data_IF_176337810675
#
_entry.id   IF_176337810675
#
_cell.length_a   1.000
_cell.length_b   1.000
_cell.length_c   1.000
_cell.angle_alpha   90.00
_cell.angle_beta   90.00
_cell.angle_gamma   90.00
#
_symmetry.space_group_name_H-M   'P 1'
#
loop_
_entity.id
_entity.type
_entity.pdbx_description
1 polymer ?
#
# COMPACT_ATOMS: atom_id res chain seq x y z
N UNK A 1 -21.78 -2.01 -1.27
CA UNK A 1 -21.38 -3.08 -0.67
C UNK A 1 -21.70 -3.50 0.75
N UNK A 2 -22.05 -4.61 1.07
CA UNK A 2 -22.28 -4.70 2.66
C UNK A 2 -21.19 -5.45 3.13
N UNK A 3 -21.45 -4.27 4.13
CA UNK A 3 -20.11 -4.85 5.23
C UNK A 3 -20.74 -5.67 6.26
N UNK A 4 -19.10 -6.70 6.32
CA UNK A 4 -18.67 -7.66 7.36
C UNK A 4 -19.29 -7.21 8.58
N UNK A 5 -19.92 -8.01 9.70
CA UNK A 5 -20.42 -7.55 11.02
C UNK A 5 -19.01 -7.37 11.59
N UNK A 6 -18.06 -7.84 11.05
CA UNK A 6 -16.37 -7.61 11.91
C UNK A 6 -15.16 -6.96 11.87
N UNK A 7 -15.91 -5.66 11.20
CA UNK A 7 -14.94 -4.36 10.93
C UNK A 7 -14.12 -4.09 12.08
N UNK A 8 -14.06 -4.25 12.57
CA UNK A 8 -13.02 -4.02 14.50
C UNK A 8 -11.76 -4.71 14.32
N UNK A 9 -12.14 -6.19 13.86
CA UNK A 9 -11.03 -7.07 13.42
C UNK A 9 -10.14 -6.08 12.41
N UNK A 10 -11.26 -5.96 10.93
CA UNK A 10 -10.41 -5.41 10.41
C UNK A 10 -9.80 -4.33 9.97
N UNK A 11 -10.17 -2.99 11.01
CA UNK A 11 -9.40 -1.82 11.54
C UNK A 11 -7.64 -2.60 11.85
N UNK A 12 -7.37 -3.01 12.90
CA UNK A 12 -6.86 -3.87 13.93
C UNK A 12 -5.36 -4.87 12.64
N UNK A 13 -6.12 -5.76 11.84
CA UNK A 13 -5.83 -6.37 10.73
C UNK A 13 -5.21 -5.48 9.40
N UNK A 14 -5.67 -4.31 9.61
CA UNK A 14 -4.83 -3.78 8.42
C UNK A 14 -3.79 -2.68 8.91
N UNK A 15 -4.01 -2.26 9.96
CA UNK A 15 -2.66 -2.12 11.28
C UNK A 15 -1.42 -3.01 11.26
N UNK A 16 -1.71 -4.23 11.06
CA UNK A 16 -0.83 -5.33 10.91
C UNK A 16 -0.13 -5.49 9.63
N UNK A 17 -1.19 -5.20 8.86
CA UNK A 17 -0.90 -5.19 6.92
C UNK A 17 0.33 -3.79 7.05
N UNK A 18 -0.31 -2.96 7.25
CA UNK A 18 1.02 -2.07 7.32
C UNK A 18 2.23 -1.62 7.96
N UNK A 19 1.99 -2.12 9.42
CA UNK A 19 3.36 -2.67 9.90
C UNK A 19 4.40 -3.79 9.62
N UNK A 20 3.96 -4.51 8.39
CA UNK A 20 4.55 -5.66 7.79
C UNK A 20 5.43 -4.92 6.71
N UNK A 21 4.54 -3.76 6.18
CA UNK A 21 5.35 -2.97 4.93
C UNK A 21 6.26 -2.13 5.79
N UNK A 22 5.76 -1.55 6.95
CA UNK A 22 6.95 -0.78 7.35
C UNK A 22 8.07 -1.64 7.56
N UNK A 23 7.78 -2.50 8.32
CA UNK A 23 9.26 -3.89 8.35
C UNK A 23 9.55 -3.82 6.91
N UNK A 24 9.25 -4.14 6.14
CA UNK A 24 9.40 -4.91 4.75
C UNK A 24 11.13 -3.75 4.66
N UNK A 25 10.32 -2.31 4.98
CA UNK A 25 11.34 -1.18 4.13
C UNK A 25 12.45 -1.04 5.26
N UNK A 26 12.45 -0.79 6.63
CA UNK A 26 13.77 -1.48 7.22
C UNK A 26 14.67 -2.35 6.72
N UNK A 27 14.40 -3.43 6.58
CA UNK A 27 15.01 -4.44 6.14
C UNK A 27 15.85 -3.71 4.62
N UNK A 28 14.96 -2.92 3.60
CA UNK A 28 15.69 -2.41 3.01
C UNK A 28 16.58 -1.47 3.02
N UNK A 29 16.08 -0.69 4.16
CA UNK A 29 17.66 0.24 5.12
C UNK A 29 18.75 -0.17 5.48
N UNK A 30 18.52 -1.49 6.24
CA UNK A 30 19.29 -2.64 6.62
C UNK A 30 20.05 -2.69 5.76
N UNK A 31 19.83 -2.78 4.34
CA UNK A 31 20.97 -3.82 3.37
C UNK A 31 21.28 -2.49 3.00
N UNK A 32 20.76 -1.24 2.52
CA UNK A 32 21.31 0.09 2.03
C UNK A 32 22.66 0.30 3.09
N UNK A 33 22.48 0.45 4.47
CA UNK A 33 23.81 0.70 5.53
C UNK A 33 24.36 -0.47 5.07
N UNK A 34 24.23 -1.80 4.89
CA UNK A 34 25.38 -2.43 4.98
C UNK A 34 25.97 -2.05 4.02
N UNK A 35 25.80 -1.95 2.37
CA UNK A 35 26.06 -1.85 1.12
C UNK A 35 26.85 -0.34 0.88
N UNK A 36 26.58 0.32 2.13
CA UNK A 36 26.98 2.17 1.95
C UNK A 36 26.47 2.49 0.48
N UNK A 37 25.36 1.83 0.33
CA UNK A 37 24.63 2.56 -0.78
C UNK A 37 23.42 2.38 -1.20
N UNK A 38 22.52 3.32 -1.44
CA UNK A 38 20.98 3.24 -1.76
C UNK A 38 20.70 2.79 -2.92
N UNK A 39 19.38 2.22 -2.63
CA UNK A 39 18.40 1.75 -4.12
C UNK A 39 18.11 3.58 -5.10
N UNK A 40 18.01 2.99 -6.54
CA UNK A 40 17.16 3.92 -7.33
C UNK A 40 15.61 3.51 -6.94
N UNK A 41 15.32 2.48 -6.70
CA UNK A 41 14.47 1.82 -6.96
C UNK A 41 14.09 1.13 -5.94
N UNK A 42 12.82 0.79 -5.49
CA UNK A 42 12.29 -0.41 -4.49
C UNK A 42 11.26 -1.40 -5.31
N UNK A 43 11.21 -2.40 -5.29
CA UNK A 43 9.82 -3.24 -5.65
C UNK A 43 9.38 -3.64 -5.38
N UNK A 44 8.29 -3.91 -4.33
CA UNK A 44 7.25 -4.35 -3.76
C UNK A 44 6.49 -5.47 -4.42
N UNK A 45 6.65 -6.78 -4.04
CA UNK A 45 5.66 -7.94 -4.48
C UNK A 45 5.11 -8.78 -3.34
N UNK A 46 4.24 -8.80 -3.77
CA UNK A 46 3.49 -10.31 -2.35
C UNK A 46 3.59 -11.45 -3.15
N UNK A 47 4.10 -12.27 -1.79
CA UNK A 47 4.95 -13.93 -2.07
C UNK A 47 3.37 -14.67 -3.52
N UNK A 48 2.31 -14.64 -3.37
CA UNK A 48 1.87 -14.84 -4.31
C UNK A 48 0.81 -14.30 -5.76
N UNK A 49 2.24 -13.15 -5.76
CA UNK A 49 2.37 -12.82 -6.91
C UNK A 49 2.94 -13.08 -8.15
N UNK A 50 2.00 -14.24 -9.00
CA UNK A 50 2.53 -14.36 -10.34
C UNK A 50 2.62 -13.36 -11.38
N UNK A 51 4.28 -13.16 -12.18
CA UNK A 51 4.14 -12.41 -13.19
C UNK A 51 4.01 -13.47 -13.92
N UNK A 52 3.30 -13.06 -15.34
CA UNK A 52 3.02 -14.25 -16.83
C UNK A 52 3.78 -13.39 -17.77
N UNK A 53 4.57 -12.10 -16.85
CA UNK A 53 5.48 -11.50 -18.54
C UNK A 53 6.77 -10.95 -17.48
N UNK A 54 7.73 -10.94 -18.38
CA UNK A 54 9.13 -10.08 -16.97
C UNK A 54 8.90 -8.60 -17.10
N UNK A 55 9.48 -8.13 -16.38
CA UNK A 55 8.73 -6.95 -15.69
C UNK A 55 9.54 -5.28 -16.98
N UNK A 56 10.26 -5.53 -17.56
CA UNK A 56 10.83 -5.16 -18.57
C UNK A 56 11.95 -4.17 -17.57
N UNK A 57 12.05 -3.07 -18.28
CA UNK A 57 13.61 -2.36 -18.10
C UNK A 57 13.10 -0.92 -17.25
N UNK A 58 13.20 -1.08 -15.74
CA UNK A 58 12.93 -0.30 -14.97
C UNK A 58 12.97 1.43 -15.28
N UNK A 59 14.28 1.69 -16.07
CA UNK A 59 14.01 3.03 -16.14
C UNK A 59 13.63 3.43 -17.07
N UNK A 60 12.61 2.59 -17.39
CA UNK A 60 11.38 3.41 -18.72
C UNK A 60 10.47 3.91 -17.69
N UNK A 61 9.77 3.54 -16.01
CA UNK A 61 9.41 4.25 -15.29
C UNK A 61 9.93 5.38 -15.08
N UNK A 62 8.55 6.41 -14.60
CA UNK A 62 8.53 7.70 -14.39
C UNK A 62 9.75 7.67 -12.87
N UNK A 63 10.63 8.69 -12.73
CA UNK A 63 10.97 8.50 -11.48
C UNK A 63 10.27 9.57 -10.49
N UNK A 64 9.54 10.60 -11.07
CA UNK A 64 8.34 11.14 -9.83
C UNK A 64 7.03 10.70 -9.31
N UNK A 65 7.16 9.35 -9.91
CA UNK A 65 5.65 8.57 -9.96
C UNK A 65 5.99 7.25 -8.86
N UNK A 66 5.16 7.14 -8.35
CA UNK A 66 4.79 5.23 -7.72
C UNK A 66 4.42 4.63 -8.74
N UNK A 67 4.37 3.62 -8.99
CA UNK A 67 3.53 2.65 -9.94
C UNK A 67 3.10 1.16 -9.49
N UNK A 68 1.49 1.84 -9.57
CA UNK A 68 0.77 0.42 -8.63
C UNK A 68 -0.16 -0.61 -10.20
N UNK A 69 -0.60 -1.09 -9.61
CA UNK A 69 -1.61 -1.48 -10.59
C UNK A 69 -2.63 -0.92 -9.82
N UNK A 70 -3.42 -0.75 -10.97
CA UNK A 70 -4.91 0.03 -10.57
C UNK A 70 -5.64 -1.02 -11.13
N UNK A 71 -6.39 -1.29 -9.84
CA UNK A 71 -7.52 -2.52 -10.31
C UNK A 71 -8.56 -1.41 -10.98
N UNK A 72 -9.56 -2.35 -12.01
CA UNK A 72 -10.14 -1.70 -13.12
C UNK A 72 -11.85 -1.08 -12.23
N UNK A 73 -12.03 -1.70 -10.88
CA UNK A 73 -13.20 -1.29 -10.55
C UNK A 73 -12.41 -0.72 -8.79
N UNK A 74 -11.21 -0.55 -8.42
CA UNK A 74 -10.73 0.03 -7.03
C UNK A 74 -9.58 0.53 -6.81
N UNK A 75 -9.54 1.17 -5.63
CA UNK A 75 -8.34 1.07 -5.04
C UNK A 75 -6.91 0.71 -4.88
N UNK A 76 -5.63 1.73 -4.86
CA UNK A 76 -4.53 1.18 -5.29
C UNK A 76 -4.36 -0.64 -4.47
N UNK A 77 -3.92 -1.32 -5.49
CA UNK A 77 -3.65 -2.57 -4.87
C UNK A 77 -2.19 -2.67 -4.32
N UNK A 78 -2.11 -3.14 -3.11
CA UNK A 78 -0.63 -3.40 -2.80
C UNK A 78 0.36 -4.39 -3.22
N UNK A 79 -0.34 -5.41 -3.46
CA UNK A 79 0.54 -6.41 -4.40
C UNK A 79 1.52 -6.47 -5.12
N UNK A 80 1.50 -5.13 -5.89
CA UNK A 80 2.89 -5.15 -6.50
C UNK A 80 3.03 -3.68 -6.81
N UNK A 81 3.95 -2.80 -6.63
CA UNK A 81 4.85 -1.56 -7.07
C UNK A 81 6.07 -1.38 -7.17
N UNK A 82 6.17 -0.78 -8.09
CA UNK A 82 7.56 -0.08 -8.33
C UNK A 82 7.76 1.34 -8.13
N UNK A 83 8.74 1.83 -6.92
CA UNK A 83 8.70 2.63 -6.00
C UNK A 83 10.15 3.18 -6.24
N UNK A 84 10.20 4.84 -6.42
CA UNK A 84 10.92 5.37 -6.67
C UNK A 84 11.72 5.33 -5.26
N UNK A 85 13.08 5.40 -5.04
CA UNK A 85 13.81 5.75 -3.34
C UNK A 85 13.25 6.59 -2.84
N UNK A 86 12.99 7.84 -3.43
CA UNK A 86 13.07 9.05 -2.79
C UNK A 86 11.36 9.20 -2.45
N UNK A 87 10.75 8.25 -2.98
CA UNK A 87 9.40 8.11 -2.67
C UNK A 87 9.04 6.85 -1.64
N UNK A 88 9.74 6.49 -1.38
CA UNK A 88 9.91 4.92 -0.40
C UNK A 88 9.43 5.22 0.54
N UNK A 89 9.80 6.03 1.26
CA UNK A 89 9.26 6.53 2.38
C UNK A 89 7.58 6.74 2.66
N UNK A 90 7.67 7.55 1.27
CA UNK A 90 6.37 7.78 1.27
C UNK A 90 5.24 6.58 1.62
N UNK A 91 5.61 5.51 0.31
CA UNK A 91 5.04 4.33 0.46
C UNK A 91 4.26 3.51 1.66
N UNK A 92 6.17 3.52 2.22
CA UNK A 92 6.15 2.46 3.23
C UNK A 92 5.05 3.18 4.56
N UNK A 93 4.91 4.52 4.96
CA UNK A 93 4.27 4.99 6.47
C UNK A 93 2.70 5.01 5.66
N UNK A 94 1.90 4.08 5.29
CA UNK A 94 0.75 4.47 4.97
C UNK A 94 -0.12 4.34 6.44
N UNK A 95 0.09 3.43 7.29
CA UNK A 95 -0.20 3.23 8.56
C UNK A 95 -1.02 4.22 9.20
N UNK A 96 -0.75 5.51 9.18
CA UNK A 96 -1.37 6.68 9.88
C UNK A 96 -2.41 7.17 8.78
N UNK A 97 -3.16 6.48 7.61
CA UNK A 97 -3.75 7.07 6.95
C UNK A 97 -5.12 6.82 7.36
N UNK A 98 -6.37 7.73 8.08
CA UNK A 98 -7.48 7.53 8.76
C UNK A 98 -8.29 6.93 7.09
N UNK A 99 -9.10 5.79 7.46
CA UNK A 99 -10.33 5.78 6.82
C UNK A 99 -11.27 6.69 7.13
N UNK A 100 -11.73 7.10 5.89
CA UNK A 100 -12.85 8.64 5.79
C UNK A 100 -14.01 7.54 5.36
N UNK A 101 -14.00 6.28 4.72
CA UNK A 101 -15.35 5.52 4.38
C UNK A 101 -16.62 5.01 5.84
N UNK A 102 -17.97 5.47 5.37
CA UNK A 102 -18.56 4.66 6.64
C UNK A 102 -19.67 4.08 5.90
N UNK A 103 -19.65 2.38 6.56
CA UNK A 103 -20.20 1.82 5.51
C UNK A 103 -21.63 1.36 6.76
N UNK A 104 -22.52 1.56 5.93
CA UNK A 104 -23.87 0.86 7.17
C UNK A 104 -23.78 -0.60 7.05
N UNK A 105 -24.00 -1.04 8.91
CA UNK A 105 -24.18 -2.74 8.77
C UNK A 105 -25.30 -2.38 9.93
N UNK A 106 -25.72 -3.15 8.42
CA UNK A 106 -27.29 -3.58 8.51
C UNK A 106 -27.97 -4.51 10.60
N UNK A 107 -26.83 -5.42 10.71
CA UNK A 107 -27.18 -6.07 11.81
C UNK A 107 -26.83 -5.61 13.13
N UNK A 108 -26.08 -4.19 12.60
CA UNK A 108 -25.91 -3.47 13.66
C UNK A 108 -26.43 -1.79 14.05
N UNK A 109 -28.02 -1.89 13.08
CA UNK A 109 -28.04 -0.33 12.81
C UNK A 109 -27.47 0.76 12.79
N UNK A 110 -26.29 0.49 12.54
CA UNK A 110 -25.20 1.74 12.48
C UNK A 110 -24.21 2.27 11.54
N UNK A 111 -23.74 3.44 11.22
CA UNK A 111 -22.61 2.98 10.12
C UNK A 111 -21.14 2.82 10.96
N UNK A 112 -20.26 2.19 10.24
CA UNK A 112 -18.85 1.78 11.02
C UNK A 112 -17.82 2.50 9.68
N UNK A 113 -16.76 2.32 10.36
CA UNK A 113 -15.55 3.21 9.74
C UNK A 113 -15.44 2.39 8.66
N UNK A 114 -15.36 1.74 7.34
CA UNK A 114 -15.27 0.47 6.18
C UNK A 114 -13.92 0.99 5.71
N UNK A 115 -13.66 1.67 5.54
CA UNK A 115 -12.49 2.02 5.05
C UNK A 115 -11.42 0.32 4.61
N UNK A 116 -11.30 -0.26 3.56
CA UNK A 116 -10.50 -1.38 2.99
C UNK A 116 -9.26 -0.80 3.25
N UNK A 117 -7.74 -1.97 3.64
CA UNK A 117 -6.92 -1.52 3.56
C UNK A 117 -6.09 -1.02 2.34
N UNK A 118 -6.42 -1.00 1.10
CA UNK A 118 -6.31 -0.37 -0.29
C UNK A 118 -6.77 0.68 0.13
N UNK A 119 -8.05 1.10 0.18
CA UNK A 119 -8.12 2.45 0.04
C UNK A 119 -7.56 3.50 1.01
N UNK A 120 -6.72 2.60 2.21
CA UNK A 120 -5.90 3.49 2.73
C UNK A 120 -4.90 4.14 2.18
N UNK A 121 -3.78 3.12 1.22
CA UNK A 121 -3.13 3.47 0.52
C UNK A 121 -3.56 4.71 -0.52
N UNK A 122 -4.63 4.24 -1.58
CA UNK A 122 -4.83 5.23 -2.07
C UNK A 122 -5.27 6.74 -1.70
N UNK A 123 -5.67 6.75 -0.71
CA UNK A 123 -5.96 8.01 0.06
C UNK A 123 -4.60 8.33 0.86
N UNK A 124 -3.83 7.85 1.26
CA UNK A 124 -2.67 8.61 1.44
C UNK A 124 -1.95 8.86 0.53
N UNK A 125 -1.59 7.76 -0.84
CA UNK A 125 -0.80 8.58 -2.12
C UNK A 125 -1.40 9.46 -2.31
N UNK A 126 -2.87 9.95 -2.65
CA UNK A 126 -3.12 11.03 -2.98
C UNK A 126 -3.08 12.17 -2.61
N UNK A 127 -3.42 12.04 -0.72
CA UNK A 127 -2.93 13.19 0.15
C UNK A 127 -1.41 13.46 -0.03
N UNK A 128 -0.54 12.83 -0.48
CA UNK A 128 0.84 13.32 -0.55
C UNK A 128 1.18 13.42 -2.07
N UNK A 129 0.28 13.45 -2.67
CA UNK A 129 0.36 13.86 -4.45
C UNK A 129 1.76 13.77 -5.21
N UNK A 130 1.53 12.01 -5.22
CA UNK A 130 2.42 11.01 -5.61
C UNK A 130 2.12 9.81 -6.74
N UNK A 131 0.57 10.15 -6.86
CA UNK A 131 -0.16 9.41 -7.59
C UNK A 131 0.13 9.87 -9.75
#
# INVERSE_FOLDING_TARGET
>A
RKCNDSWTETEANCNAQWRSLELCFDLVRALERQRGARFDWVVRVRPDTLFHTPMGDIRAYDPSKIHVRKSVFSDVWDGFAIIPRHLADIYFRTRFSAATEHCWVYSKGRRVLSGECEWRLTRHLRLSQVE
#
